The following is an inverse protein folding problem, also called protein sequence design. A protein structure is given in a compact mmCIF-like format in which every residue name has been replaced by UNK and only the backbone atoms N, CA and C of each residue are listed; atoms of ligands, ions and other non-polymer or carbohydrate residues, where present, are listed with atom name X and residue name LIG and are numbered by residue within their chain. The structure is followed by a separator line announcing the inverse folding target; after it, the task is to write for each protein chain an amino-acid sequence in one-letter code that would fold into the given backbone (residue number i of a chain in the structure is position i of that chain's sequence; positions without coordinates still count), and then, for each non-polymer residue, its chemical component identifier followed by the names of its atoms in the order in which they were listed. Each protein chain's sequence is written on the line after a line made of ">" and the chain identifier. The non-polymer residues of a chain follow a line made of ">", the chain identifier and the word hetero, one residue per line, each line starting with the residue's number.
data_IF_855788453766
#
_entry.id   IF_855788453766
#
_cell.length_a   1.000
_cell.length_b   1.000
_cell.length_c   1.000
_cell.angle_alpha   90.00
_cell.angle_beta   90.00
_cell.angle_gamma   90.00
#
_symmetry.space_group_name_H-M   'P 1'
#
loop_
_entity.id
_entity.type
_entity.pdbx_description
1 polymer ?
#
# COMPACT_ATOMS: atom_id res chain seq x y z
N UNK A 1 13.05 -12.60 -1.62
CA UNK A 1 13.77 -12.07 -0.56
C UNK A 1 13.73 -10.75 -0.61
N UNK A 2 14.23 -10.53 1.09
CA UNK A 2 14.11 -8.80 1.55
C UNK A 2 15.52 -8.40 0.68
N UNK A 3 16.68 -9.23 0.13
CA UNK A 3 17.99 -8.33 -0.35
C UNK A 3 17.62 -7.89 -1.57
N UNK A 4 16.85 -9.04 -2.58
CA UNK A 4 15.94 -8.41 -4.09
C UNK A 4 15.52 -6.94 -3.70
N UNK A 5 14.25 -7.38 -2.66
CA UNK A 5 13.11 -6.30 -2.76
C UNK A 5 13.93 -4.82 -2.55
N UNK A 6 14.41 -4.83 -1.43
CA UNK A 6 15.59 -3.74 -1.02
C UNK A 6 16.37 -2.98 -2.12
N UNK A 7 17.13 -3.70 -2.75
CA UNK A 7 17.92 -3.62 -3.98
C UNK A 7 17.46 -2.93 -5.27
N UNK A 8 15.84 -3.46 -4.98
CA UNK A 8 15.05 -2.75 -6.21
C UNK A 8 15.01 -1.47 -5.85
N UNK A 9 14.27 -1.00 -4.41
CA UNK A 9 13.93 -0.03 -4.14
C UNK A 9 15.07 1.20 -4.09
N UNK A 10 16.10 0.57 -3.82
CA UNK A 10 17.45 1.40 -4.01
C UNK A 10 18.04 1.55 -5.35
N UNK A 11 17.73 0.98 -6.07
CA UNK A 11 17.93 1.46 -7.79
C UNK A 11 16.87 2.21 -8.09
N UNK A 12 15.97 2.19 -7.50
CA UNK A 12 14.60 3.26 -8.39
C UNK A 12 14.49 4.56 -7.10
N UNK A 13 15.30 4.84 -5.78
CA UNK A 13 15.95 5.57 -4.79
C UNK A 13 15.69 6.98 -5.63
N UNK A 14 14.90 7.98 -6.14
CA UNK A 14 14.69 9.18 -6.70
C UNK A 14 14.61 10.75 -5.97
N UNK A 15 14.25 10.84 -4.34
CA UNK A 15 13.65 11.76 -3.81
C UNK A 15 14.77 11.52 -2.23
N UNK A 16 15.01 12.38 -1.61
CA UNK A 16 15.23 12.61 0.21
C UNK A 16 14.62 11.58 0.71
N UNK A 17 13.53 11.54 0.76
CA UNK A 17 12.75 10.57 1.76
C UNK A 17 12.70 9.01 1.14
N UNK A 18 12.70 8.58 -0.37
CA UNK A 18 13.10 7.14 -0.43
C UNK A 18 14.69 7.26 -0.26
N UNK A 19 16.31 8.06 -0.37
CA UNK A 19 17.27 7.65 0.38
C UNK A 19 16.86 7.78 1.86
N UNK A 20 15.96 8.27 2.45
CA UNK A 20 16.36 7.91 3.95
C UNK A 20 15.27 6.21 4.02
N UNK A 21 14.60 6.44 2.96
CA UNK A 21 13.89 5.03 3.41
C UNK A 21 15.10 3.43 3.13
N UNK A 22 16.27 3.81 2.35
CA UNK A 22 16.79 2.88 1.96
C UNK A 22 18.42 2.84 2.53
N UNK A 23 18.44 3.86 3.56
CA UNK A 23 19.27 4.23 4.24
C UNK A 23 19.60 3.02 5.48
N UNK A 24 20.75 3.57 6.24
CA UNK A 24 20.77 2.98 7.77
C UNK A 24 19.63 2.92 8.76
N UNK A 25 19.27 4.62 8.50
CA UNK A 25 18.16 4.62 9.38
C UNK A 25 16.70 4.17 8.87
N UNK A 26 16.78 3.56 7.75
CA UNK A 26 15.06 3.75 6.99
C UNK A 26 14.72 2.30 7.36
N UNK A 27 13.43 2.55 6.88
CA UNK A 27 12.17 1.23 6.86
C UNK A 27 12.76 -0.01 6.46
N UNK A 28 13.61 0.06 4.83
CA UNK A 28 14.27 -0.55 4.17
C UNK A 28 15.50 -0.82 3.97
N UNK A 29 16.19 -0.64 5.31
CA UNK A 29 17.96 -0.57 5.31
C UNK A 29 18.54 -1.70 5.13
N UNK A 30 19.92 -1.50 5.39
CA UNK A 30 20.51 -3.10 4.62
C UNK A 30 20.60 -3.83 5.40
N UNK A 31 20.98 -5.18 5.38
CA UNK A 31 21.05 -6.33 7.26
C UNK A 31 20.28 -7.38 6.50
N UNK A 32 20.18 -7.51 7.52
CA UNK A 32 19.12 -8.90 7.40
C UNK A 32 18.07 -8.69 7.25
N UNK A 33 16.71 -9.74 6.66
CA UNK A 33 15.82 -9.53 6.45
C UNK A 33 15.06 -8.79 8.05
N UNK A 34 14.22 -7.89 8.54
CA UNK A 34 13.88 -7.73 9.71
C UNK A 34 12.57 -8.79 10.08
N UNK A 35 12.16 -9.74 9.45
CA UNK A 35 11.38 -10.50 9.26
C UNK A 35 11.33 -11.77 9.78
N UNK A 36 11.87 -12.24 11.02
CA UNK A 36 12.80 -13.53 11.61
C UNK A 36 12.25 -14.45 11.22
N UNK A 37 10.58 -14.80 11.02
CA UNK A 37 9.89 -16.37 10.66
C UNK A 37 10.16 -16.34 9.19
N UNK A 38 10.06 -17.07 8.94
CA UNK A 38 10.39 -18.19 7.42
C UNK A 38 9.18 -17.87 7.17
N UNK A 39 9.19 -16.83 5.73
CA UNK A 39 8.58 -16.32 5.10
C UNK A 39 8.34 -15.88 3.31
N UNK A 40 7.57 -14.84 2.49
CA UNK A 40 7.28 -15.02 1.26
C UNK A 40 7.70 -13.54 1.42
N UNK A 41 8.37 -12.81 0.50
CA UNK A 41 8.24 -11.47 -0.32
C UNK A 41 7.00 -11.98 -1.41
N UNK A 42 5.58 -11.03 -1.32
CA UNK A 42 4.73 -10.35 -2.61
C UNK A 42 5.15 -9.46 -3.01
N UNK A 43 4.76 -9.39 -3.99
CA UNK A 43 5.34 -7.92 -4.82
C UNK A 43 3.97 -7.74 -6.18
N UNK A 44 3.41 -6.56 -5.51
CA UNK A 44 2.07 -6.40 -7.08
C UNK A 44 2.52 -6.00 -8.31
N UNK A 45 1.25 -6.85 -9.24
CA UNK A 45 2.60 -7.19 -10.81
C UNK A 45 2.50 -5.70 -11.36
N UNK A 46 2.06 -4.66 -11.25
CA UNK A 46 2.55 -3.09 -11.63
C UNK A 46 3.60 -2.71 -10.34
N UNK A 47 4.16 -3.02 -9.11
CA UNK A 47 4.96 -2.51 -8.51
C UNK A 47 5.95 -3.31 -9.11
N UNK A 48 6.53 -4.74 -9.31
CA UNK A 48 7.43 -5.91 -10.11
C UNK A 48 7.96 -4.99 -11.13
N UNK A 49 6.69 -4.86 -12.57
CA UNK A 49 7.24 -3.64 -13.69
C UNK A 49 8.17 -2.52 -12.96
N UNK A 50 7.48 -1.60 -11.89
CA UNK A 50 7.86 -0.11 -11.86
C UNK A 50 9.16 -0.36 -11.37
N UNK A 51 9.68 -1.38 -11.04
CA UNK A 51 11.04 -1.45 -9.78
C UNK A 51 12.13 -2.25 -10.68
N UNK A 52 11.19 -3.01 -11.63
CA UNK A 52 12.19 -3.52 -13.06
C UNK A 52 12.87 -5.15 -12.65
N UNK A 53 11.84 -5.54 -11.62
CA UNK A 53 11.70 -6.83 -10.90
C UNK A 53 10.88 -7.88 -11.89
N UNK A 54 10.09 -7.26 -12.44
CA UNK A 54 9.65 -8.22 -13.85
C UNK A 54 9.39 -7.13 -15.31
N UNK A 55 9.48 -7.63 -16.36
CA UNK A 55 9.58 -7.26 -17.81
C UNK A 55 8.24 -7.04 -18.14
N UNK A 56 7.99 -6.01 -18.57
CA UNK A 56 6.69 -5.20 -19.47
C UNK A 56 6.04 -6.18 -20.20
N UNK A 57 4.78 -7.14 -20.36
CA UNK A 57 4.57 -7.77 -21.21
C UNK A 57 2.97 -7.48 -21.20
N UNK A 58 2.89 -5.71 -21.61
CA UNK A 58 1.75 -5.04 -22.07
C UNK A 58 0.35 -5.69 -21.46
N UNK A 59 0.64 -6.49 -20.61
CA UNK A 59 -0.67 -6.91 -20.36
C UNK A 59 -0.98 -5.85 -18.81
N UNK A 60 -2.68 -6.24 -18.89
CA UNK A 60 -3.58 -4.79 -17.68
C UNK A 60 -2.72 -4.89 -16.44
N UNK A 61 -2.20 -4.76 -15.38
CA UNK A 61 -1.64 -4.77 -14.32
C UNK A 61 -3.06 -4.47 -13.07
N UNK A 62 -4.22 -3.66 -13.47
CA UNK A 62 -4.64 -3.16 -12.23
C UNK A 62 -5.67 -2.36 -13.23
N UNK A 63 -7.37 -2.70 -12.53
CA UNK A 63 -8.36 -1.49 -12.55
C UNK A 63 -9.16 -1.06 -11.68
N UNK A 64 -9.54 -0.22 -11.57
CA UNK A 64 -10.07 0.93 -10.46
C UNK A 64 -11.65 1.23 -11.32
N UNK A 65 -12.39 1.41 -10.58
CA UNK A 65 -14.02 2.20 -10.98
C UNK A 65 -14.51 2.95 -10.00
N UNK A 66 -14.80 4.19 -10.67
CA UNK A 66 -15.73 5.20 -9.64
C UNK A 66 -16.78 5.18 -10.27
N UNK A 67 -17.60 5.60 -9.13
CA UNK A 67 -18.95 5.68 -9.57
C UNK A 67 -19.35 6.70 -9.84
N UNK A 68 -20.34 6.87 -11.19
CA UNK A 68 -20.88 7.85 -11.99
C UNK A 68 -22.04 8.82 -11.40
N UNK A 69 -22.60 8.35 -9.78
CA UNK A 69 -23.56 8.85 -9.20
C UNK A 69 -22.93 9.75 -7.80
N UNK A 70 -22.26 10.60 -8.35
CA UNK A 70 -21.39 10.75 -7.02
C UNK A 70 -20.99 11.94 -7.18
N UNK A 71 -21.11 13.15 -6.40
CA UNK A 71 -20.73 14.77 -6.88
C UNK A 71 -19.22 14.79 -6.54
N UNK A 72 -18.52 14.76 -7.06
CA UNK A 72 -16.87 15.13 -7.37
C UNK A 72 -16.44 16.58 -8.09
N UNK A 73 -15.25 16.38 -7.19
CA UNK A 73 -13.95 17.93 -8.08
C UNK A 73 -13.04 17.01 -8.52
N UNK A 74 -12.75 17.94 -9.45
CA UNK A 74 -12.26 17.28 -10.00
C UNK A 74 -10.39 18.56 -10.48
N UNK A 75 -11.17 19.86 -9.90
CA UNK A 75 -10.19 20.51 -9.77
C UNK A 75 -8.76 20.73 -8.87
N UNK A 76 -7.70 20.12 -9.38
CA UNK A 76 -6.41 20.34 -9.08
C UNK A 76 -5.65 21.41 -8.17
N UNK A 77 -6.54 22.37 -7.91
CA UNK A 77 -6.30 23.77 -7.32
C UNK A 77 -6.87 23.58 -6.50
N UNK A 78 -7.70 22.87 -6.46
CA UNK A 78 -9.41 23.37 -5.44
C UNK A 78 -10.13 21.67 -4.97
N UNK A 79 -9.20 21.32 -4.47
CA UNK A 79 -9.58 19.71 -3.81
C UNK A 79 -10.97 19.51 -2.37
N UNK A 80 -10.80 20.51 -1.76
CA UNK A 80 -11.70 20.39 -0.54
C UNK A 80 -13.38 21.64 -1.44
N UNK A 81 -14.09 21.06 -1.90
CA UNK A 81 -15.15 21.50 -2.05
C UNK A 81 -16.22 21.33 -1.22
N UNK A 82 -16.94 21.83 -0.69
CA UNK A 82 -18.36 21.61 0.41
C UNK A 82 -19.33 20.58 -0.50
N UNK A 83 -19.84 19.42 -0.05
CA UNK A 83 -20.47 18.48 -0.65
C UNK A 83 -20.15 17.74 -1.89
N UNK A 84 -18.95 17.44 -2.37
CA UNK A 84 -18.04 16.97 -3.18
C UNK A 84 -16.80 15.51 -2.71
N UNK A 85 -16.87 14.77 -3.86
CA UNK A 85 -15.56 13.80 -2.83
C UNK A 85 -14.61 14.60 -3.76
N UNK A 86 -13.23 14.61 -3.45
CA UNK A 86 -11.88 14.50 -4.40
C UNK A 86 -11.35 13.56 -5.15
N UNK A 87 -11.68 13.38 -6.47
CA UNK A 87 -11.80 12.56 -7.73
C UNK A 87 -9.99 12.04 -7.38
N UNK A 88 -9.63 13.41 -7.71
CA UNK A 88 -7.73 13.10 -7.63
C UNK A 88 -7.54 12.19 -6.72
N UNK A 89 -7.87 12.37 -5.82
CA UNK A 89 -7.22 11.97 -4.14
C UNK A 89 -7.50 10.40 -4.13
N UNK A 90 -8.95 10.29 -4.51
CA UNK A 90 -9.25 8.80 -4.44
C UNK A 90 -8.77 8.27 -5.63
N UNK A 91 -8.70 8.44 -7.01
CA UNK A 91 -7.97 8.07 -8.26
C UNK A 91 -6.79 7.75 -7.98
N UNK A 92 -5.54 8.46 -7.04
CA UNK A 92 -3.81 8.11 -6.52
C UNK A 92 -4.18 7.31 -5.47
N UNK A 93 -5.31 7.33 -4.88
CA UNK A 93 -4.98 6.01 -3.50
C UNK A 93 -5.35 5.06 -4.36
N UNK A 94 -6.67 5.13 -5.22
CA UNK A 94 -6.63 3.60 -5.51
C UNK A 94 -5.83 2.89 -6.65
N UNK A 95 -4.71 4.18 -7.67
CA UNK A 95 -3.87 3.69 -8.36
C UNK A 95 -2.65 2.95 -7.35
N UNK A 96 -1.90 3.65 -6.35
CA UNK A 96 -1.37 3.37 -5.30
C UNK A 96 -2.10 1.90 -4.66
N UNK A 97 -2.84 1.56 -4.77
CA UNK A 97 -2.76 0.15 -4.43
C UNK A 97 -2.88 -0.59 -4.97
N UNK A 98 -3.21 -0.59 -6.72
CA UNK A 98 -2.57 -1.27 -7.79
C UNK A 98 -1.07 -1.45 -7.32
N UNK A 99 -0.37 -0.63 -7.47
CA UNK A 99 1.00 -0.46 -7.34
C UNK A 99 1.31 -1.06 -5.92
N UNK A 100 0.81 -1.74 -5.03
CA UNK A 100 0.82 -2.49 -4.11
C UNK A 100 0.64 -1.80 -2.96
N UNK A 101 0.13 -0.87 -2.27
CA UNK A 101 -0.15 -0.05 -1.46
C UNK A 101 -1.66 -0.42 -0.75
N UNK A 102 -1.15 -2.47 -0.47
CA UNK A 102 -1.91 -2.98 0.35
C UNK A 102 -0.96 -3.61 1.42
N UNK A 103 -1.86 -4.45 2.38
CA UNK A 103 -1.10 -4.67 3.32
C UNK A 103 -1.87 -6.49 3.82
N UNK A 104 -0.72 -7.33 4.35
CA UNK A 104 -1.06 -8.65 4.30
C UNK A 104 -0.63 -9.05 5.44
N UNK A 105 0.11 -8.50 6.08
CA UNK A 105 0.41 -8.62 7.38
C UNK A 105 0.95 -9.96 7.91
N UNK A 106 1.91 -11.08 7.06
CA UNK A 106 1.78 -12.30 7.44
C UNK A 106 0.55 -13.25 6.78
N UNK A 107 -0.63 -13.12 6.30
CA UNK A 107 -1.49 -13.51 5.93
C UNK A 107 -1.20 -15.14 4.78
N UNK A 108 -1.84 -16.29 4.52
CA UNK A 108 -0.81 -17.06 3.80
C UNK A 108 -2.26 -16.42 2.41
N UNK A 109 -1.42 -16.37 1.39
CA UNK A 109 -1.78 -16.33 0.14
C UNK A 109 -1.57 -17.66 -1.14
N UNK A 110 -2.15 -18.92 -0.70
CA UNK A 110 -1.87 -19.96 -1.68
C UNK A 110 -1.03 -20.49 -1.42
N UNK A 111 0.41 -20.43 -0.86
CA UNK A 111 1.83 -21.18 -1.05
C UNK A 111 1.84 -21.53 0.30
N UNK A 112 1.26 -21.39 1.19
CA UNK A 112 1.43 -22.52 2.89
C UNK A 112 2.47 -21.93 3.90
N UNK A 113 2.65 -20.32 3.07
CA UNK A 113 3.83 -19.64 4.02
C UNK A 113 3.11 -18.03 4.40
N UNK A 114 3.41 -17.66 5.69
CA UNK A 114 3.03 -16.19 5.60
C UNK A 114 3.74 -15.42 4.32
N UNK A 115 2.55 -14.23 4.13
CA UNK A 115 2.99 -13.39 3.23
C UNK A 115 3.09 -12.13 3.21
N UNK A 116 4.24 -11.37 2.59
CA UNK A 116 4.68 -10.22 3.26
C UNK A 116 4.33 -9.09 1.84
N UNK A 117 4.13 -7.91 1.88
CA UNK A 117 4.57 -7.32 0.79
C UNK A 117 5.30 -5.82 1.25
N UNK A 118 5.89 -5.13 0.39
CA UNK A 118 6.76 -3.90 0.67
C UNK A 118 6.47 -2.84 1.79
N UNK A 119 5.02 -2.70 1.64
CA UNK A 119 4.46 -2.03 2.19
C UNK A 119 4.02 -2.40 4.01
N UNK A 120 4.00 -3.52 4.21
CA UNK A 120 3.92 -4.27 5.39
C UNK A 120 5.29 -3.81 6.19
N UNK A 121 6.56 -3.68 6.00
CA UNK A 121 7.68 -2.55 6.18
C UNK A 121 7.74 -1.82 6.70
N UNK A 122 6.36 -0.89 6.32
CA UNK A 122 6.29 0.73 7.04
C UNK A 122 5.43 0.76 7.85
N UNK A 123 5.17 -0.25 8.26
CA UNK A 123 3.99 -0.38 9.50
C UNK A 123 4.62 -0.53 11.29
N UNK A 124 4.58 0.91 11.87
CA UNK A 124 5.44 1.03 13.18
C UNK A 124 4.61 1.10 14.35
N UNK A 125 5.31 0.68 15.33
CA UNK A 125 4.26 0.87 16.61
C UNK A 125 5.28 2.23 17.39
N UNK A 126 6.36 2.42 17.17
CA UNK A 126 7.66 2.87 17.87
C UNK A 126 9.10 2.66 17.10
N UNK A 127 9.88 3.68 17.56
CA UNK A 127 11.14 3.22 16.83
C UNK A 127 11.88 1.67 17.17
N UNK A 128 12.04 1.16 15.91
CA UNK A 128 12.52 0.24 15.93
C UNK A 128 11.38 -1.14 15.89
N UNK A 129 10.30 -0.56 16.05
CA UNK A 129 9.45 -1.54 16.71
C UNK A 129 8.46 -2.05 15.07
N UNK A 130 8.27 -2.72 14.58
CA UNK A 130 7.32 -3.08 13.61
C UNK A 130 6.24 -3.67 14.02
N UNK A 131 5.14 -3.15 13.56
CA UNK A 131 3.74 -3.40 13.71
C UNK A 131 2.97 -4.71 12.73
N UNK A 132 4.03 -5.66 12.58
CA UNK A 132 3.67 -6.88 11.83
C UNK A 132 2.24 -7.63 12.19
N UNK A 133 1.19 -7.03 12.87
CA UNK A 133 0.02 -7.46 13.29
C UNK A 133 -1.37 -6.77 12.12
N UNK A 134 -2.80 -7.50 12.57
CA UNK A 134 -3.53 -6.56 12.13
C UNK A 134 -4.26 -5.82 12.99
N UNK A 135 -3.78 -5.34 13.99
CA UNK A 135 -4.01 -5.00 15.35
C UNK A 135 -4.04 -3.36 15.06
N UNK A 136 -4.77 -2.68 16.23
CA UNK A 136 -4.82 -1.32 16.00
C UNK A 136 -3.22 -0.75 16.69
N UNK A 137 -2.60 0.52 16.14
CA UNK A 137 -1.75 1.37 17.18
C UNK A 137 -0.72 1.15 15.88
N UNK A 138 -0.99 0.93 14.43
CA UNK A 138 0.76 0.85 13.72
C UNK A 138 -0.10 2.07 13.20
N UNK A 139 1.59 2.97 12.60
CA UNK A 139 1.21 3.75 11.57
C UNK A 139 2.21 3.99 10.56
N UNK A 140 2.23 4.45 9.91
CA UNK A 140 3.25 4.74 8.32
C UNK A 140 4.87 5.12 9.00
N UNK A 141 5.78 4.45 8.70
CA UNK A 141 7.04 5.45 8.92
C UNK A 141 8.15 5.21 7.94
N UNK A 142 8.67 5.93 7.46
CA UNK A 142 9.69 5.23 6.24
C UNK A 142 11.38 5.33 7.19
N UNK A 143 11.82 5.78 7.86
CA UNK A 143 12.12 6.41 8.88
C UNK A 143 13.12 5.20 10.08
N UNK A 144 12.62 3.93 10.07
CA UNK A 144 12.34 3.00 11.30
C UNK A 144 11.89 3.40 12.28
N UNK A 145 10.26 3.70 12.12
CA UNK A 145 9.25 4.11 13.30
C UNK A 145 10.17 5.23 14.15
N UNK A 146 11.21 6.20 13.74
CA UNK A 146 11.49 7.28 14.16
C UNK A 146 10.51 8.50 14.54
N UNK A 147 10.05 8.50 13.18
CA UNK A 147 8.71 9.27 12.94
C UNK A 147 7.07 8.74 12.62
N UNK A 148 6.53 8.56 13.23
CA UNK A 148 4.99 8.31 12.86
C UNK A 148 4.18 9.43 12.61
N UNK A 149 3.93 9.16 11.00
CA UNK A 149 3.26 10.51 10.38
C UNK A 149 2.02 10.01 10.05
N UNK A 150 1.09 8.90 10.00
CA UNK A 150 -0.61 8.98 9.66
C UNK A 150 -0.70 7.08 10.72
N UNK A 151 -1.94 7.19 11.49
CA UNK A 151 -1.95 6.17 11.67
C UNK A 151 -2.44 5.22 10.55
N UNK A 152 -2.80 3.97 10.97
CA UNK A 152 -3.18 2.88 9.94
C UNK A 152 -4.22 2.11 10.39
N UNK A 153 -5.65 2.21 9.54
CA UNK A 153 -7.01 1.40 10.29
C UNK A 153 -6.71 0.15 10.15
N UNK A 154 -7.59 -0.51 11.14
CA UNK A 154 -7.43 -2.29 10.57
C UNK A 154 -8.40 -2.71 9.90
N UNK A 155 -10.02 -1.81 9.64
CA UNK A 155 -10.68 -2.00 9.07
C UNK A 155 -10.58 -2.19 7.29
N UNK A 156 -11.01 -3.23 6.80
CA UNK A 156 -10.70 -3.26 5.26
C UNK A 156 -12.27 -2.60 5.07
N UNK A 157 -12.11 -0.63 4.38
CA UNK A 157 -12.76 0.19 4.09
C UNK A 157 -13.72 -0.28 3.19
N UNK A 158 -14.83 -0.30 3.55
CA UNK A 158 -15.72 -1.08 2.69
C UNK A 158 -16.31 -0.74 1.27
N UNK A 159 -15.63 -0.55 0.16
CA UNK A 159 -15.48 0.64 -0.48
C UNK A 159 -14.26 0.21 -1.44
N UNK A 160 -13.08 -0.37 -1.47
CA UNK A 160 -11.49 -0.84 -2.39
C UNK A 160 -12.22 -2.24 -3.54
N UNK A 161 -12.97 -1.53 -4.29
CA UNK A 161 -13.28 -2.17 -5.19
C UNK A 161 -12.08 -3.11 -5.73
N UNK A 162 -11.70 -4.43 -5.29
CA UNK A 162 -10.75 -5.11 -5.81
C UNK A 162 -11.20 -6.33 -6.89
N UNK A 163 -11.16 -6.40 -8.17
CA UNK A 163 -11.21 -7.57 -8.83
C UNK A 163 -9.56 -7.84 -9.29
N UNK A 164 -9.09 -8.86 -9.15
CA UNK A 164 -8.04 -9.61 -9.50
C UNK A 164 -8.74 -10.52 -10.46
N UNK A 165 -8.82 -10.54 -11.74
CA UNK A 165 -8.82 -11.64 -12.62
C UNK A 165 -9.68 -12.07 -13.08
N UNK A 166 -9.94 -12.77 -14.69
CA UNK A 166 -10.93 -12.88 -15.37
C UNK A 166 -11.83 -14.32 -15.37
N UNK A 167 -12.77 -14.99 -14.31
CA UNK A 167 -13.79 -15.28 -13.68
C UNK A 167 -14.32 -15.23 -12.83
N UNK A 168 -15.52 -15.94 -12.20
CA UNK A 168 -16.37 -15.38 -11.53
C UNK A 168 -16.43 -16.56 -9.98
N UNK A 169 -15.88 -15.41 -9.00
CA UNK A 169 -16.50 -15.84 -7.33
C UNK A 169 -16.90 -14.91 -6.94
N UNK A 170 -18.66 -14.96 -6.73
CA UNK A 170 -19.60 -14.71 -5.52
C UNK A 170 -19.33 -13.98 -4.22
N UNK A 171 -19.46 -12.70 -3.98
CA UNK A 171 -19.96 -12.58 -2.29
C UNK A 171 -19.95 -11.28 -1.90
N UNK A 172 -20.70 -10.98 -1.15
CA UNK A 172 -22.12 -10.41 -1.33
C UNK A 172 -22.36 -8.51 -1.14
N UNK A 173 -22.65 -7.91 -2.02
CA UNK A 173 -22.57 -6.08 -1.92
C UNK A 173 -23.14 -5.80 -0.91
N UNK A 174 -22.43 -5.53 0.52
CA UNK A 174 -23.46 -4.42 0.78
C UNK A 174 -22.15 -3.26 1.40
N UNK A 175 -23.27 -2.03 0.15
CA UNK A 175 -22.55 -0.63 0.33
C UNK A 175 -22.19 0.48 1.30
N UNK A 176 -21.11 1.26 1.72
CA UNK A 176 -21.32 2.18 2.64
C UNK A 176 -20.41 3.11 2.54
N UNK A 177 -20.21 4.06 0.98
CA UNK A 177 -19.25 4.99 1.19
C UNK A 177 -19.46 5.82 1.98
N UNK A 178 -18.48 5.86 3.07
CA UNK A 178 -18.19 6.85 3.86
C UNK A 178 -17.17 8.25 3.70
N UNK A 179 -17.87 9.58 3.78
CA UNK A 179 -17.33 10.82 3.29
C UNK A 179 -15.71 11.15 3.84
N UNK A 180 -15.63 11.38 2.62
CA UNK A 180 -13.72 11.93 3.37
C UNK A 180 -14.55 13.81 4.02
N UNK A 181 -14.82 13.49 5.48
CA UNK A 181 -15.20 14.48 6.49
C UNK A 181 -13.82 14.79 6.98
N UNK A 182 -12.80 15.86 6.70
CA UNK A 182 -11.57 16.54 7.66
C UNK A 182 -12.28 17.33 7.99
N UNK A 183 -12.89 17.52 9.77
CA UNK A 183 -12.96 18.61 10.59
C UNK A 183 -11.88 19.12 10.88
N UNK A 184 -11.43 20.50 10.64
CA UNK A 184 -10.55 21.00 10.91
C UNK A 184 -9.00 20.68 11.46
#
# INVERSE_FOLDING_TARGET
>A
SYAALRNAFASDSKTADDATTVGAGGSLQTGADPIAATHVYVVARAQAKALGLRPDDMQNDGTFNFGAGQPWTYDPNNRNVAGKFDFIGVAMHEYSEVMGRTSVMGDTLGTGMPNYVAFDLFHYTGAGTRGLNNGPGRSFSFNNGTTLLIALITTPRTGAIFRTGPGPLPIPSTRSALPASRTT
#
